data_IF_348597677104
#
_entry.id   IF_348597677104
#
_cell.length_a   1.000
_cell.length_b   1.000
_cell.length_c   1.000
_cell.angle_alpha   90.00
_cell.angle_beta   90.00
_cell.angle_gamma   90.00
#
_symmetry.space_group_name_H-M   'P 1'
#
loop_
_entity.id
_entity.type
_entity.pdbx_description
1 polymer ?
#
# COMPACT_ATOMS: atom_id res chain seq x y z
N UNK A 1 -0.57 45.77 -41.58
CA UNK A 1 -1.10 46.34 -40.16
C UNK A 1 -1.53 45.26 -39.39
N UNK A 2 0.09 45.00 -38.79
CA UNK A 2 -0.64 43.68 -37.68
C UNK A 2 -0.81 44.47 -36.64
N UNK A 3 -2.58 43.91 -36.42
CA UNK A 3 -3.28 44.13 -35.25
C UNK A 3 -2.96 43.54 -33.86
N UNK A 4 -1.76 43.69 -33.02
CA UNK A 4 -1.96 43.20 -31.88
C UNK A 4 -3.60 43.38 -31.19
N UNK A 5 -4.08 42.65 -31.26
CA UNK A 5 -5.10 41.85 -30.35
C UNK A 5 -4.58 41.74 -29.17
N UNK A 6 -4.89 42.96 -27.98
CA UNK A 6 -4.78 42.97 -26.77
C UNK A 6 -5.53 41.53 -26.29
N UNK A 7 -4.91 40.47 -25.40
CA UNK A 7 -5.70 39.71 -24.85
C UNK A 7 -6.92 39.70 -23.81
N UNK A 8 -8.21 39.83 -24.92
CA UNK A 8 -9.61 40.06 -23.51
C UNK A 8 -9.91 39.50 -22.30
N UNK A 9 -9.96 40.37 -21.68
CA UNK A 9 -10.19 39.87 -20.18
C UNK A 9 -10.80 38.28 -20.31
N UNK A 10 -11.68 38.00 -21.19
CA UNK A 10 -12.33 36.33 -21.23
C UNK A 10 -11.16 35.60 -21.40
N UNK A 11 -10.21 35.70 -22.57
CA UNK A 11 -9.09 34.94 -23.00
C UNK A 11 -8.72 34.81 -21.41
N UNK A 12 -7.84 35.56 -20.88
CA UNK A 12 -7.50 35.11 -19.26
C UNK A 12 -8.51 34.38 -18.40
N UNK A 13 -9.42 34.31 -18.39
CA UNK A 13 -10.34 33.57 -17.75
C UNK A 13 -10.40 32.26 -18.25
N UNK A 14 -10.52 31.76 -19.64
CA UNK A 14 -10.52 30.97 -20.41
C UNK A 14 -9.50 30.12 -19.90
N UNK A 15 -8.27 30.55 -19.68
CA UNK A 15 -7.01 30.14 -19.63
C UNK A 15 -6.83 29.52 -18.33
N UNK A 16 -7.54 30.45 -17.12
CA UNK A 16 -7.49 30.38 -15.82
C UNK A 16 -8.25 29.09 -15.58
N UNK A 17 -9.49 28.63 -15.91
CA UNK A 17 -10.66 27.84 -15.95
C UNK A 17 -9.88 26.53 -16.50
N UNK A 18 -9.19 26.26 -17.43
CA UNK A 18 -8.98 25.46 -18.41
C UNK A 18 -7.61 24.88 -17.09
N UNK A 19 -6.67 25.93 -16.18
CA UNK A 19 -5.31 25.29 -15.51
C UNK A 19 -6.53 24.85 -14.15
N UNK A 20 -7.29 25.37 -13.70
CA UNK A 20 -8.19 25.01 -12.61
C UNK A 20 -8.26 23.57 -12.61
N UNK A 21 -8.84 23.42 -13.66
CA UNK A 21 -9.48 21.97 -14.18
C UNK A 21 -8.70 21.32 -14.27
N UNK A 22 -7.50 21.24 -15.04
CA UNK A 22 -6.31 20.61 -14.87
C UNK A 22 -5.79 20.61 -13.67
N UNK A 23 -5.60 21.58 -12.58
CA UNK A 23 -5.30 20.70 -11.38
C UNK A 23 -5.91 20.41 -10.57
N UNK A 24 -7.61 20.30 -10.56
CA UNK A 24 -8.21 19.42 -10.00
C UNK A 24 -8.27 18.52 -10.08
N UNK A 25 -8.19 18.47 -11.38
CA UNK A 25 -8.26 16.45 -11.91
C UNK A 25 -6.70 16.16 -11.12
N UNK A 26 -5.35 16.61 -10.82
CA UNK A 26 -4.44 16.56 -10.82
C UNK A 26 -4.36 15.91 -9.53
N UNK A 27 -5.03 16.95 -8.74
CA UNK A 27 -5.28 17.14 -7.41
C UNK A 27 -6.10 15.54 -6.65
N UNK A 28 -7.18 15.40 -7.33
CA UNK A 28 -8.08 14.58 -7.32
C UNK A 28 -7.64 13.04 -7.33
N UNK A 29 -6.52 12.91 -8.37
CA UNK A 29 -5.78 11.62 -8.47
C UNK A 29 -4.34 11.54 -7.45
N UNK A 30 -3.87 12.65 -7.06
CA UNK A 30 -2.77 12.39 -5.95
C UNK A 30 -3.49 12.08 -4.47
N UNK A 31 -4.40 12.72 -4.28
CA UNK A 31 -5.45 12.61 -2.90
C UNK A 31 -6.17 11.39 -2.84
N UNK A 32 -6.38 10.66 -4.06
CA UNK A 32 -6.87 9.07 -3.72
C UNK A 32 -6.11 8.38 -3.89
N UNK A 33 -5.04 8.47 -4.26
CA UNK A 33 -3.91 7.02 -3.70
C UNK A 33 -3.67 7.36 -1.83
N UNK A 34 -4.55 6.61 -1.43
CA UNK A 34 -4.70 6.45 0.13
C UNK A 34 -3.79 5.32 0.13
N UNK A 35 -2.15 5.72 0.48
CA UNK A 35 -1.53 4.95 0.84
C UNK A 35 -1.54 4.10 2.10
N UNK A 36 -1.88 3.30 2.68
CA UNK A 36 -1.69 2.38 3.94
C UNK A 36 -0.24 2.96 4.88
N UNK A 37 -0.80 2.81 6.01
CA UNK A 37 0.19 3.35 7.05
C UNK A 37 1.07 2.60 6.60
N UNK A 38 2.77 3.15 6.86
CA UNK A 38 3.68 2.12 6.27
C UNK A 38 4.04 0.89 7.32
N UNK A 39 4.75 0.02 7.04
CA UNK A 39 4.91 -1.44 7.82
C UNK A 39 5.77 -1.79 6.83
N UNK A 40 6.92 -1.95 7.99
CA UNK A 40 8.11 -2.59 8.13
C UNK A 40 8.27 -3.87 8.60
N UNK A 41 8.22 -5.51 8.54
CA UNK A 41 8.79 -6.40 8.93
C UNK A 41 9.78 -7.14 8.53
N UNK A 42 10.26 -8.02 9.44
CA UNK A 42 10.63 -9.49 8.88
C UNK A 42 9.94 -10.53 8.86
N UNK A 43 10.32 -11.50 7.49
CA UNK A 43 9.69 -12.91 7.56
C UNK A 43 11.01 -13.98 7.83
N UNK A 44 10.87 -14.94 8.58
CA UNK A 44 11.80 -16.23 9.15
C UNK A 44 11.07 -17.02 8.85
N UNK A 45 11.55 -18.07 8.13
CA UNK A 45 10.94 -19.75 7.69
C UNK A 45 11.53 -20.30 9.44
N UNK A 46 10.39 -20.58 9.96
CA UNK A 46 10.30 -22.19 11.41
C UNK A 46 10.97 -22.93 10.76
N UNK A 47 11.24 -23.86 11.59
CA UNK A 47 11.44 -25.42 11.67
C UNK A 47 10.31 -26.52 11.75
N UNK A 48 8.99 -26.03 11.76
CA UNK A 48 8.07 -26.60 11.64
C UNK A 48 7.16 -26.10 9.95
N UNK A 49 7.69 -25.16 9.39
CA UNK A 49 7.38 -24.37 7.84
C UNK A 49 6.46 -23.68 7.92
N UNK A 50 5.75 -23.11 9.51
CA UNK A 50 5.22 -21.50 9.30
C UNK A 50 6.36 -20.59 9.80
N UNK A 51 5.92 -19.56 9.14
CA UNK A 51 6.77 -18.26 8.81
C UNK A 51 6.53 -17.30 9.95
N UNK A 52 7.54 -16.76 11.07
CA UNK A 52 7.54 -16.11 11.69
C UNK A 52 7.38 -14.99 11.33
N UNK A 53 6.65 -13.47 11.35
CA UNK A 53 6.89 -12.22 11.75
C UNK A 53 7.10 -11.48 12.28
N UNK A 54 7.90 -10.38 12.37
CA UNK A 54 8.62 -9.34 13.09
C UNK A 54 8.38 -7.98 12.79
N UNK A 55 7.39 -7.15 13.39
CA UNK A 55 7.18 -6.14 12.60
C UNK A 55 8.17 -4.61 13.45
N UNK A 56 9.28 -3.94 12.62
CA UNK A 56 10.44 -3.42 13.27
C UNK A 56 9.51 -1.33 13.14
N UNK A 57 9.02 -1.48 12.29
CA UNK A 57 8.48 -0.30 12.18
C UNK A 57 7.10 -0.13 11.39
N UNK A 58 6.42 1.09 11.25
CA UNK A 58 5.38 1.74 10.67
C UNK A 58 4.08 0.99 11.67
N UNK A 59 2.82 0.90 10.91
CA UNK A 59 1.32 0.72 12.09
C UNK A 59 1.22 1.68 13.00
N UNK A 60 0.14 1.70 13.69
CA UNK A 60 -0.61 0.37 13.41
C UNK A 60 -1.46 -0.20 12.53
N UNK A 61 -1.36 -1.26 12.18
CA UNK A 61 -2.56 -1.85 11.54
C UNK A 61 -3.46 -2.92 12.36
N UNK A 62 -4.52 -2.48 12.53
CA UNK A 62 -5.46 -3.08 13.43
C UNK A 62 -5.63 -4.66 12.95
N UNK A 63 -5.85 -5.12 14.40
CA UNK A 63 -6.43 -6.63 13.91
C UNK A 63 -7.78 -6.92 12.88
N UNK A 64 -7.59 -7.40 12.50
CA UNK A 64 -8.88 -7.47 11.20
C UNK A 64 -8.95 -7.44 9.72
N UNK A 65 -7.85 -6.03 10.00
CA UNK A 65 -7.84 -4.99 8.77
C UNK A 65 -5.96 -5.56 8.04
N UNK A 66 -5.66 -6.71 8.45
CA UNK A 66 -4.80 -7.47 7.43
C UNK A 66 -5.13 -8.76 6.97
N UNK A 67 -4.11 -9.09 6.01
CA UNK A 67 -4.39 -10.36 5.62
C UNK A 67 -2.87 -10.53 4.78
N UNK A 68 -2.46 -12.19 4.31
CA UNK A 68 -0.79 -12.28 3.87
C UNK A 68 -1.48 -13.31 2.70
N UNK A 69 -0.06 -13.32 1.88
CA UNK A 69 -0.13 -14.57 1.53
C UNK A 69 1.61 -14.62 0.69
N UNK A 70 1.89 -15.42 0.22
CA UNK A 70 3.09 -15.95 -0.67
C UNK A 70 3.17 -15.41 -2.22
N UNK A 71 3.68 -14.08 -2.50
CA UNK A 71 3.76 -13.80 -4.09
C UNK A 71 3.13 -14.48 -4.88
N UNK A 72 3.21 -15.53 -5.20
CA UNK A 72 3.11 -16.81 -6.12
C UNK A 72 1.78 -17.78 -5.90
N UNK A 73 1.34 -17.46 -4.77
CA UNK A 73 -0.13 -18.04 -3.97
C UNK A 73 -1.14 -17.19 -4.99
N UNK A 74 -2.28 -17.69 -5.24
CA UNK A 74 -3.38 -16.92 -5.53
C UNK A 74 -4.30 -15.96 -4.99
N UNK A 75 -4.55 -17.22 -3.67
CA UNK A 75 -5.83 -16.51 -2.99
C UNK A 75 -4.70 -15.78 -1.68
N UNK A 76 -5.84 -14.82 -1.07
CA UNK A 76 -4.88 -14.28 0.01
C UNK A 76 -5.87 -15.02 1.11
N UNK A 77 -4.59 -15.31 2.45
CA UNK A 77 -4.90 -15.73 3.94
C UNK A 77 -6.64 -15.87 4.22
N UNK A 78 -7.39 -17.04 4.34
CA UNK A 78 -8.69 -16.83 4.89
C UNK A 78 -8.73 -16.67 6.74
N UNK A 79 -7.96 -17.50 6.94
CA UNK A 79 -7.68 -17.27 8.54
C UNK A 79 -6.20 -16.60 8.85
N UNK A 80 -6.15 -15.56 9.39
CA UNK A 80 -5.41 -14.87 9.96
C UNK A 80 -5.37 -14.62 11.29
N UNK A 81 -4.33 -14.28 11.91
CA UNK A 81 -4.76 -14.40 13.52
C UNK A 81 -4.67 -13.00 13.57
N UNK A 82 -5.70 -13.18 14.99
CA UNK A 82 -6.65 -11.14 15.43
C UNK A 82 -5.33 -10.98 16.12
N UNK A 83 -4.73 -9.71 16.07
CA UNK A 83 -3.70 -9.09 16.54
C UNK A 83 -3.45 -7.37 15.31
N UNK A 84 -2.76 -6.76 16.03
CA UNK A 84 -2.92 -5.37 15.52
C UNK A 84 -1.12 -6.20 15.68
N UNK A 85 -1.01 -5.19 14.09
CA UNK A 85 0.54 -5.17 13.47
C UNK A 85 1.50 -3.87 13.84
N UNK A 86 2.00 -3.70 14.89
CA UNK A 86 2.61 -2.15 15.33
C UNK A 86 4.20 -2.59 15.91
N UNK A 87 4.90 -2.06 15.88
CA UNK A 87 6.68 -2.42 16.28
C UNK A 87 6.41 -2.93 17.37
N UNK A 88 7.55 -3.91 17.03
CA UNK A 88 7.95 -5.39 18.07
C UNK A 88 6.82 -6.15 18.37
N UNK A 89 5.72 -6.14 17.77
CA UNK A 89 4.77 -7.90 17.21
C UNK A 89 5.42 -8.42 17.01
N UNK A 90 5.42 -9.52 17.00
CA UNK A 90 5.77 -10.86 16.47
C UNK A 90 4.18 -11.72 16.36
N UNK A 91 4.39 -12.48 15.16
CA UNK A 91 3.69 -13.40 14.58
C UNK A 91 3.57 -14.41 14.11
N UNK A 92 3.17 -15.63 14.04
CA UNK A 92 3.51 -17.11 13.37
C UNK A 92 2.13 -16.85 12.37
N UNK A 93 2.98 -17.19 11.08
CA UNK A 93 1.97 -17.07 9.80
C UNK A 93 1.57 -19.16 9.33
N UNK A 94 0.89 -19.08 9.38
CA UNK A 94 1.10 -20.75 8.46
C UNK A 94 0.67 -20.57 7.27
N UNK A 95 1.90 -20.46 6.11
CA UNK A 95 1.92 -20.55 5.36
C UNK A 95 2.23 -21.38 4.57
N UNK A 96 1.00 -22.35 3.61
CA UNK A 96 1.27 -23.40 2.91
C UNK A 96 2.60 -22.90 1.46
N UNK A 97 3.58 -23.82 1.51
CA UNK A 97 4.21 -23.71 0.24
C UNK A 97 5.69 -22.84 0.81
N UNK A 98 5.27 -21.87 2.01
CA UNK A 98 7.04 -21.05 2.35
C UNK A 98 8.02 -22.39 2.20
N UNK A 99 9.19 -21.21 1.62
CA UNK A 99 10.61 -22.00 1.64
C UNK A 99 11.33 -20.39 1.66
N UNK A 100 12.30 -20.55 2.47
CA UNK A 100 13.77 -19.56 2.48
C UNK A 100 13.82 -19.17 0.33
N UNK A 101 13.45 -17.77 0.61
CA UNK A 101 13.48 -16.69 -0.50
C UNK A 101 12.75 -16.61 -1.32
N UNK A 102 11.38 -17.13 -0.62
CA UNK A 102 9.67 -16.66 -1.30
C UNK A 102 9.38 -15.47 -0.83
N UNK A 103 8.95 -15.15 -1.35
CA UNK A 103 8.49 -13.46 -1.09
C UNK A 103 7.00 -13.40 0.05
N UNK A 104 7.08 -12.98 0.96
CA UNK A 104 5.74 -12.79 1.66
C UNK A 104 4.89 -11.56 1.68
N UNK A 105 3.70 -10.94 1.54
CA UNK A 105 2.83 -10.49 0.88
C UNK A 105 1.76 -9.86 2.10
N UNK A 106 1.94 -9.01 3.13
CA UNK A 106 1.22 -8.41 4.27
C UNK A 106 0.03 -7.57 2.94
N UNK A 107 -1.24 -7.72 3.22
CA UNK A 107 -2.17 -6.64 2.40
C UNK A 107 -2.63 -6.08 3.69
N UNK A 108 -2.81 -4.41 3.53
CA UNK A 108 -3.74 -3.87 4.50
C UNK A 108 -5.20 -3.93 3.64
N UNK A 109 -6.27 -4.17 4.26
CA UNK A 109 -7.72 -4.64 3.30
C UNK A 109 -7.99 -2.93 2.97
N UNK A 110 -8.25 -2.06 4.06
CA UNK A 110 -8.77 -1.02 3.72
C UNK A 110 -8.28 -0.03 2.45
N UNK A 111 -6.73 0.43 2.64
CA UNK A 111 -6.03 0.80 1.32
C UNK A 111 -5.60 0.00 0.48
N UNK A 112 -5.67 -1.42 0.27
CA UNK A 112 -5.53 -1.99 -0.82
C UNK A 112 -3.77 -2.05 -0.93
N UNK A 113 -3.18 -1.49 0.29
CA UNK A 113 -1.24 -1.81 0.09
C UNK A 113 -1.28 -2.59 0.54
N UNK A 114 -0.28 -3.25 -0.37
CA UNK A 114 0.98 -4.52 -0.38
C UNK A 114 2.23 -4.46 0.65
N UNK A 115 2.31 -5.33 1.23
CA UNK A 115 4.32 -4.88 2.03
C UNK A 115 4.77 -6.37 1.30
N UNK A 116 5.81 -6.37 0.90
CA UNK A 116 6.78 -7.74 0.38
C UNK A 116 7.91 -7.89 1.32
N UNK A 117 8.19 -8.94 1.43
CA UNK A 117 9.26 -9.68 2.28
C UNK A 117 9.67 -10.59 1.90
N UNK A 118 10.98 -11.31 1.65
CA UNK A 118 11.86 -12.14 1.64
C UNK A 118 12.06 -13.03 2.93
N UNK A 119 11.53 -14.07 3.00
CA UNK A 119 11.66 -14.85 3.97
C UNK A 119 13.28 -15.60 4.34
N UNK A 120 13.27 -15.57 5.17
CA UNK A 120 14.81 -16.06 5.40
C UNK A 120 14.98 -17.23 5.99
#
# INVERSE_FOLDING_TARGET
MSGRKGQGAIEYLLILAAVLIVVAVAVYHVTRVKGGPPLGFTATLLDNGDVKIEVLNGGPIKAGDWTYKLENATDWATSVPYVTLEPGVSVILSVTGASKGSTLQIKHKTSNTIYSQIIM
#
